data_IF_040731808658
#
_entry.id   IF_040731808658
#
_cell.length_a   1.000
_cell.length_b   1.000
_cell.length_c   1.000
_cell.angle_alpha   90.00
_cell.angle_beta   90.00
_cell.angle_gamma   90.00
#
_symmetry.space_group_name_H-M   'P 1'
#
loop_
_entity.id
_entity.type
_entity.pdbx_description
1 polymer ?
#
# COMPACT_ATOMS: atom_id res chain seq x y z
N UNK A 1 39.36 4.04 -25.62
CA UNK A 1 39.49 4.71 -24.30
C UNK A 1 37.53 4.28 -24.02
N UNK A 2 37.48 3.21 -22.68
CA UNK A 2 36.62 2.81 -22.56
C UNK A 2 35.70 3.72 -21.80
N UNK A 3 34.32 3.91 -22.20
CA UNK A 3 33.14 4.79 -21.51
C UNK A 3 32.67 4.00 -20.62
N UNK A 4 33.34 3.29 -19.11
CA UNK A 4 32.63 2.47 -17.93
C UNK A 4 31.45 3.23 -17.94
N UNK A 5 30.62 2.11 -18.57
CA UNK A 5 28.64 2.34 -17.53
C UNK A 5 28.65 1.76 -16.63
N UNK A 6 29.24 2.09 -15.78
CA UNK A 6 28.94 1.33 -14.33
C UNK A 6 27.16 1.87 -13.77
N UNK A 7 26.96 0.50 -13.58
CA UNK A 7 25.74 0.84 -13.16
C UNK A 7 25.33 1.85 -12.20
N UNK A 8 24.23 1.97 -12.51
CA UNK A 8 24.09 3.63 -11.21
C UNK A 8 22.93 2.70 -10.21
N UNK A 9 23.60 2.68 -9.38
CA UNK A 9 22.85 2.65 -7.96
C UNK A 9 21.70 3.17 -7.76
N UNK A 10 20.66 3.38 -8.44
CA UNK A 10 19.72 4.12 -7.59
C UNK A 10 18.59 3.00 -7.48
N UNK A 11 17.19 3.12 -7.02
CA UNK A 11 16.28 2.58 -6.86
C UNK A 11 15.89 2.04 -5.20
N UNK A 12 17.13 1.70 -4.63
CA UNK A 12 16.75 0.72 -3.80
C UNK A 12 16.40 1.74 -2.02
N UNK A 13 17.05 3.02 -2.41
CA UNK A 13 16.36 3.35 -1.44
C UNK A 13 14.80 4.46 -1.16
N UNK A 14 14.25 4.14 -2.87
CA UNK A 14 12.89 4.87 -2.75
C UNK A 14 11.44 3.92 -2.21
N UNK A 15 11.82 2.79 -2.51
CA UNK A 15 10.70 1.74 -2.08
C UNK A 15 10.49 1.80 -0.50
N UNK A 16 11.69 1.74 0.18
CA UNK A 16 11.60 1.19 1.56
C UNK A 16 11.26 2.93 2.64
N UNK A 17 11.54 4.01 2.64
CA UNK A 17 11.41 5.23 3.18
C UNK A 17 9.96 5.76 2.59
N UNK A 18 8.95 4.95 1.53
CA UNK A 18 7.40 4.70 1.79
C UNK A 18 7.14 4.28 3.03
N UNK A 19 7.07 2.73 2.68
CA UNK A 19 6.72 1.57 3.85
C UNK A 19 6.94 2.60 5.03
N UNK A 20 8.17 3.04 5.51
CA UNK A 20 8.77 3.71 6.89
C UNK A 20 7.88 4.97 7.24
N UNK A 21 7.44 5.48 6.35
CA UNK A 21 6.58 6.45 6.43
C UNK A 21 5.12 5.82 6.80
N UNK A 22 4.65 4.82 6.11
CA UNK A 22 2.99 4.37 5.92
C UNK A 22 2.87 3.79 7.24
N UNK A 23 3.73 3.14 7.85
CA UNK A 23 4.14 2.70 9.17
C UNK A 23 3.78 3.33 10.53
N UNK A 24 4.63 4.49 9.94
CA UNK A 24 4.70 5.26 11.82
C UNK A 24 3.61 6.11 11.69
N UNK A 25 2.98 6.98 9.96
CA UNK A 25 1.52 7.36 10.08
C UNK A 25 0.85 6.73 10.41
N UNK A 26 -0.36 7.70 12.07
CA UNK A 26 -1.44 6.73 12.15
C UNK A 26 -2.62 7.09 11.47
N UNK A 27 -2.39 7.36 10.16
CA UNK A 27 -3.52 7.26 9.09
C UNK A 27 -3.82 5.88 8.42
N UNK A 28 -4.72 5.74 7.95
CA UNK A 28 -5.11 4.61 6.58
C UNK A 28 -4.50 4.89 5.80
N UNK A 29 -3.50 3.72 5.32
CA UNK A 29 -3.55 3.95 3.53
C UNK A 29 -3.53 2.59 3.24
N UNK A 30 -3.86 1.93 2.03
CA UNK A 30 -4.41 1.58 1.31
C UNK A 30 -3.67 1.76 -0.24
N UNK A 31 -2.90 0.28 -0.69
CA UNK A 31 -2.39 0.45 -2.21
C UNK A 31 -3.49 -0.76 -2.21
N UNK A 32 -4.03 -0.33 -3.91
CA UNK A 32 -4.57 -1.35 -4.54
C UNK A 32 -4.27 -1.44 -6.33
N UNK A 33 -4.38 -2.91 -6.43
CA UNK A 33 -4.47 -2.87 -8.20
C UNK A 33 -5.03 -2.07 -9.08
N UNK A 34 -5.24 -2.04 -10.27
CA UNK A 34 -5.71 -1.42 -11.35
C UNK A 34 -7.51 -2.12 -11.28
N UNK A 35 -8.05 -3.40 -10.85
CA UNK A 35 -8.84 -3.78 -10.72
C UNK A 35 -9.57 -3.69 -9.34
N UNK A 36 -8.86 -2.88 -8.61
CA UNK A 36 -9.50 -2.61 -6.95
C UNK A 36 -9.30 -3.90 -5.70
N UNK A 37 -8.05 -4.97 -6.40
CA UNK A 37 -7.44 -5.83 -5.00
C UNK A 37 -6.45 -4.79 -4.43
N UNK A 38 -6.98 -5.38 -3.50
CA UNK A 38 -5.85 -4.68 -2.15
C UNK A 38 -4.18 -5.43 -2.76
N UNK A 39 -3.17 -4.49 -2.17
CA UNK A 39 -1.96 -5.28 -2.36
C UNK A 39 -1.09 -4.81 -1.19
N UNK A 40 -1.40 -3.83 -0.39
CA UNK A 40 -1.45 -3.39 0.83
C UNK A 40 -1.98 -2.79 1.41
N UNK A 41 -2.10 -2.98 2.78
CA UNK A 41 -2.47 -2.08 3.58
C UNK A 41 -1.82 -1.47 5.20
N UNK A 42 -1.48 -0.08 5.33
CA UNK A 42 -0.89 -0.39 6.62
C UNK A 42 -1.36 -0.97 8.18
N UNK A 43 -0.75 -1.24 8.79
CA UNK A 43 -1.06 -2.12 9.93
C UNK A 43 -2.16 -0.74 10.75
N UNK A 44 -2.26 0.21 10.52
CA UNK A 44 -2.88 1.10 11.41
C UNK A 44 -4.35 0.84 11.61
N UNK A 45 -4.73 -0.21 10.17
CA UNK A 45 -6.14 -0.67 9.61
C UNK A 45 -6.67 -1.78 10.73
N UNK A 46 -5.96 -2.14 11.80
CA UNK A 46 -6.43 -2.82 12.82
C UNK A 46 -7.17 -2.17 13.93
N UNK A 47 -6.38 -0.67 14.14
CA UNK A 47 -6.77 0.15 15.20
C UNK A 47 -7.87 1.41 14.71
N UNK A 48 -8.00 1.31 13.41
CA UNK A 48 -8.90 2.37 13.00
C UNK A 48 -10.40 1.55 12.38
N UNK A 49 -10.09 0.49 11.77
CA UNK A 49 -11.28 -0.09 11.00
C UNK A 49 -11.55 -1.48 12.17
N UNK A 50 -10.90 -2.38 13.15
CA UNK A 50 -10.59 -3.48 13.58
C UNK A 50 -10.07 -4.81 12.89
N UNK A 51 -9.75 -4.39 11.40
CA UNK A 51 -9.49 -5.78 10.71
C UNK A 51 -7.77 -6.03 10.74
N UNK A 52 -7.56 -7.06 10.80
CA UNK A 52 -6.20 -7.74 10.67
C UNK A 52 -6.10 -7.39 9.12
N UNK A 53 -4.66 -7.14 8.80
CA UNK A 53 -3.99 -6.61 7.29
C UNK A 53 -3.95 -7.86 6.43
N UNK A 54 -3.91 -9.29 6.95
CA UNK A 54 -4.06 -10.37 6.06
C UNK A 54 -5.44 -10.66 5.84
N UNK A 55 -6.44 -10.23 6.47
CA UNK A 55 -7.86 -11.40 6.07
C UNK A 55 -8.40 -9.73 4.69
N UNK A 56 -7.81 -8.36 4.53
CA UNK A 56 -8.35 -7.90 4.07
C UNK A 56 -6.98 -7.96 2.29
N UNK A 57 -5.63 -8.04 2.57
CA UNK A 57 -4.99 -8.37 1.22
C UNK A 57 -5.69 -9.53 0.23
N UNK A 58 -5.50 -9.23 -1.24
CA UNK A 58 -6.11 -9.80 -2.26
C UNK A 58 -7.50 -9.73 -1.91
N UNK A 59 -8.36 -9.34 -1.64
CA UNK A 59 -9.60 -8.66 -1.64
C UNK A 59 -9.82 -7.87 -2.37
N UNK A 60 -11.10 -6.96 -2.75
CA UNK A 60 -11.73 -5.87 -3.80
C UNK A 60 -11.96 -5.20 -2.89
N UNK A 61 -11.21 -3.61 -2.57
CA UNK A 61 -11.61 -2.67 -1.49
C UNK A 61 -12.79 -2.53 -1.42
N UNK A 62 -14.06 -2.28 -2.48
CA UNK A 62 -15.21 -2.02 -2.86
C UNK A 62 -15.79 -2.98 -1.57
N UNK A 63 -15.80 -4.34 -1.07
CA UNK A 63 -16.09 -5.14 -0.44
C UNK A 63 -16.34 -4.86 1.03
N UNK A 64 -15.36 -3.89 1.47
CA UNK A 64 -15.66 -3.47 2.80
C UNK A 64 -15.96 -2.14 2.83
N UNK A 65 -16.33 -1.01 1.58
CA UNK A 65 -16.87 0.23 1.66
C UNK A 65 -18.92 -0.24 1.65
N UNK A 66 -19.21 0.46 2.49
CA UNK A 66 -20.57 0.57 2.79
C UNK A 66 -21.49 0.82 1.86
N UNK A 67 -22.58 -0.41 1.35
CA UNK A 67 -23.21 -0.16 0.19
C UNK A 67 -24.03 0.89 -0.60
N UNK A 68 -24.22 1.98 0.72
CA UNK A 68 -25.24 3.19 0.20
C UNK A 68 -23.76 3.95 0.11
N UNK A 69 -22.43 4.18 -0.04
CA UNK A 69 -21.28 4.65 -0.12
C UNK A 69 -20.84 4.55 -1.52
N UNK A 70 -20.74 3.29 -2.03
CA UNK A 70 -20.78 2.56 -3.40
C UNK A 70 -21.26 3.44 -4.48
N UNK A 71 -22.26 4.01 -4.61
CA UNK A 71 -22.88 4.98 -5.88
C UNK A 71 -22.50 6.45 -5.57
N UNK A 72 -21.38 6.79 -5.97
CA UNK A 72 -21.15 8.13 -6.36
C UNK A 72 -20.22 8.94 -7.26
#
# INVERSE_FOLDING_TARGET
MEEDTTPREKDKHGADWYRTLVEEVNDLATVVDSDGTITYVSPAVTRVLGYDPDDLIGHEGYEFVHPEDRER
#
